data_IF_758978402447
#
_entry.id   IF_758978402447
#
_cell.length_a   1.000
_cell.length_b   1.000
_cell.length_c   1.000
_cell.angle_alpha   90.00
_cell.angle_beta   90.00
_cell.angle_gamma   90.00
#
_symmetry.space_group_name_H-M   'P 1'
#
loop_
_entity.id
_entity.type
_entity.pdbx_description
1 polymer ?
#
# COMPACT_ATOMS: atom_id res chain seq x y z
N UNK A 1 -13.98 -0.66 22.61
CA UNK A 1 -12.30 -0.23 23.11
C UNK A 1 -11.77 1.21 22.45
N UNK A 2 -12.07 2.12 23.77
CA UNK A 2 -11.26 3.48 23.17
C UNK A 2 -9.81 3.55 22.60
N UNK A 3 -9.71 4.38 21.90
CA UNK A 3 -8.26 4.59 21.92
C UNK A 3 -7.74 4.87 23.00
N UNK A 4 -5.79 4.72 22.84
CA UNK A 4 -5.37 5.38 24.44
C UNK A 4 -5.78 6.35 24.75
N UNK A 5 -6.60 7.66 24.38
CA UNK A 5 -6.75 8.49 24.35
C UNK A 5 -8.37 9.14 24.89
N UNK A 6 -8.68 7.79 24.49
CA UNK A 6 -10.53 7.81 25.52
C UNK A 6 -11.06 8.46 24.51
N UNK A 7 -11.54 8.94 23.55
CA UNK A 7 -12.66 10.08 22.61
C UNK A 7 -13.07 8.71 21.95
N UNK A 8 -12.90 8.34 21.32
CA UNK A 8 -13.40 7.62 20.20
C UNK A 8 -12.81 6.07 20.25
N UNK A 9 -14.09 5.12 19.32
CA UNK A 9 -13.68 3.60 19.06
C UNK A 9 -12.64 3.84 18.72
N UNK A 10 -11.45 2.07 18.59
CA UNK A 10 -10.53 2.05 17.80
C UNK A 10 -10.79 1.71 16.85
N UNK A 11 -10.27 2.28 15.66
CA UNK A 11 -10.39 1.75 14.40
C UNK A 11 -9.04 1.95 14.11
N UNK A 12 -8.51 1.10 12.77
CA UNK A 12 -7.56 0.86 12.68
C UNK A 12 -7.43 1.03 10.65
N UNK A 13 -6.42 1.68 10.32
CA UNK A 13 -6.02 1.81 9.00
C UNK A 13 -4.58 1.12 8.33
N UNK A 14 -4.28 0.52 7.59
CA UNK A 14 -3.30 0.06 7.21
C UNK A 14 -2.85 1.21 5.82
N UNK A 15 -1.79 1.78 5.81
CA UNK A 15 -1.09 2.63 4.83
C UNK A 15 -0.14 2.17 4.35
N UNK A 16 -0.58 1.80 2.74
CA UNK A 16 0.79 1.16 2.12
C UNK A 16 1.06 1.77 1.13
N UNK A 17 2.38 1.14 0.28
CA UNK A 17 2.43 1.75 -1.21
C UNK A 17 2.77 0.01 -1.64
N UNK A 18 2.15 0.08 -2.90
CA UNK A 18 2.13 -0.89 -4.02
C UNK A 18 3.34 -1.94 -3.24
N UNK A 19 3.21 -3.45 -3.14
CA UNK A 19 4.22 -4.39 -3.12
C UNK A 19 5.07 -4.04 -1.80
N UNK A 20 4.60 -3.68 -0.65
CA UNK A 20 4.92 -3.58 0.19
C UNK A 20 4.89 -4.98 0.87
N UNK A 21 3.81 -6.24 0.85
CA UNK A 21 3.83 -7.33 1.18
C UNK A 21 2.33 -6.75 2.00
N UNK A 22 1.60 -6.03 2.08
CA UNK A 22 0.44 -5.80 2.61
C UNK A 22 -0.52 -6.43 2.52
N UNK A 23 -0.99 -7.56 1.51
CA UNK A 23 -1.82 -9.00 1.87
C UNK A 23 -1.19 -9.44 2.24
N UNK A 24 -0.08 -10.23 2.71
CA UNK A 24 0.42 -10.88 4.02
C UNK A 24 -0.19 -10.57 5.14
N UNK A 25 0.12 -8.59 5.47
CA UNK A 25 0.35 -8.22 6.39
C UNK A 25 -1.11 -8.08 6.53
N UNK A 26 -2.10 -7.91 5.59
CA UNK A 26 -3.70 -7.96 5.86
C UNK A 26 -4.22 -9.32 6.57
N UNK A 27 -3.61 -10.47 5.69
CA UNK A 27 -3.94 -11.98 6.42
C UNK A 27 -3.54 -12.50 7.51
N UNK A 28 -2.54 -11.86 8.50
CA UNK A 28 -2.36 -12.05 9.55
C UNK A 28 -3.33 -11.75 10.50
N UNK A 29 -4.18 -11.17 10.11
CA UNK A 29 -5.15 -10.54 10.81
C UNK A 29 -6.46 -11.04 10.73
N UNK A 30 -6.51 -11.62 9.45
CA UNK A 30 -7.75 -12.16 8.62
C UNK A 30 -9.34 -12.96 9.36
N UNK A 31 -8.32 -13.55 10.57
CA UNK A 31 -9.49 -14.72 11.02
C UNK A 31 -9.48 -14.18 13.04
N UNK A 32 -8.70 -12.14 13.31
CA UNK A 32 -8.56 -11.96 14.22
C UNK A 32 -10.33 -11.65 15.00
N UNK A 33 -10.31 -12.26 16.05
CA UNK A 33 -11.68 -12.28 16.38
C UNK A 33 -12.34 -10.83 16.80
N UNK A 34 -11.23 -9.78 17.05
CA UNK A 34 -12.08 -8.32 17.24
C UNK A 34 -12.01 -7.12 16.58
N UNK A 35 -11.33 -7.81 15.15
CA UNK A 35 -11.27 -6.95 13.71
C UNK A 35 -12.28 -7.56 12.89
N UNK A 36 -12.63 -6.61 12.17
CA UNK A 36 -13.58 -7.21 10.75
C UNK A 36 -12.89 -6.21 9.71
N UNK A 37 -12.32 -6.85 8.64
CA UNK A 37 -11.91 -5.85 7.28
C UNK A 37 -12.81 -5.48 6.85
N UNK A 38 -12.80 -4.09 6.25
CA UNK A 38 -13.49 -3.28 5.47
C UNK A 38 -12.57 -3.78 3.90
N UNK A 39 -13.37 -3.25 2.56
CA UNK A 39 -12.88 -3.72 1.23
C UNK A 39 -11.68 -2.44 1.73
N UNK A 40 -10.95 -3.33 0.90
CA UNK A 40 -9.26 -2.73 0.70
C UNK A 40 -9.22 -1.91 -0.68
N UNK A 41 -8.73 -1.14 -0.70
CA UNK A 41 -8.53 -0.17 -1.38
C UNK A 41 -9.50 0.44 -2.24
N UNK A 42 -10.62 1.55 -1.56
CA UNK A 42 -12.01 1.80 -1.92
C UNK A 42 -11.20 3.34 -2.88
N UNK A 43 -10.51 3.71 -2.35
CA UNK A 43 -9.78 4.97 -2.91
C UNK A 43 -9.07 4.78 -4.04
N UNK A 44 -8.62 4.10 -4.82
CA UNK A 44 -8.31 3.46 -5.97
C UNK A 44 -9.16 3.86 -7.07
N UNK A 45 -10.73 3.56 -6.99
CA UNK A 45 -11.49 3.49 -8.11
C UNK A 45 -11.46 5.17 -8.62
N UNK A 46 -12.13 5.87 -7.58
CA UNK A 46 -12.17 7.26 -8.27
C UNK A 46 -10.97 7.94 -8.60
N UNK A 47 -9.42 7.45 -7.73
CA UNK A 47 -8.47 7.95 -8.44
C UNK A 47 -8.32 7.41 -9.74
N UNK A 48 -8.21 6.01 -9.97
CA UNK A 48 -7.71 5.46 -11.19
C UNK A 48 -8.59 5.54 -12.48
N UNK A 49 -10.19 5.51 -12.01
CA UNK A 49 -11.29 4.67 -13.13
C UNK A 49 -12.18 6.13 -13.18
N UNK A 50 -12.43 6.91 -11.93
CA UNK A 50 -13.91 7.36 -11.71
C UNK A 50 -13.42 8.79 -12.91
N UNK A 51 -15.08 9.49 -13.01
CA UNK A 51 -14.96 10.88 -13.76
C UNK A 51 -13.77 11.99 -13.02
N UNK A 52 -13.65 11.90 -11.90
CA UNK A 52 -12.53 12.94 -11.27
C UNK A 52 -11.08 12.66 -11.48
N UNK A 53 -10.86 11.31 -11.80
CA UNK A 53 -9.14 11.07 -12.69
C UNK A 53 -8.73 11.95 -12.88
N UNK A 54 -7.14 12.58 -12.61
CA UNK A 54 -6.37 13.04 -13.31
C UNK A 54 -5.83 12.47 -14.18
N UNK A 55 -5.16 13.25 -15.51
CA UNK A 55 -4.92 12.61 -16.53
C UNK A 55 -3.17 13.57 -16.06
N UNK A 56 -2.57 12.16 -15.43
CA UNK A 56 -1.42 12.73 -15.33
C UNK A 56 -0.19 12.70 -16.16
N UNK A 57 -0.40 11.84 -17.12
CA UNK A 57 1.05 11.44 -18.21
C UNK A 57 1.25 12.83 -18.61
N UNK A 58 2.60 13.05 -18.72
CA UNK A 58 3.63 13.72 -19.07
C UNK A 58 3.91 13.35 -20.27
N UNK A 59 4.69 12.16 -19.97
CA UNK A 59 5.29 11.54 -21.27
C UNK A 59 4.34 10.51 -22.01
N UNK A 60 4.17 10.48 -23.29
CA UNK A 60 3.12 9.58 -24.28
C UNK A 60 3.53 8.84 -24.11
N UNK A 61 2.86 7.64 -23.57
CA UNK A 61 3.11 5.81 -23.49
C UNK A 61 1.72 5.53 -24.38
N UNK A 62 1.52 5.25 -25.21
CA UNK A 62 0.66 4.89 -26.32
C UNK A 62 -0.33 3.00 -26.09
N UNK A 63 0.72 2.36 -25.71
CA UNK A 63 0.48 1.17 -24.87
C UNK A 63 -0.23 1.31 -23.32
N UNK A 64 0.55 1.90 -22.64
CA UNK A 64 -0.28 2.11 -21.73
C UNK A 64 -1.19 2.73 -21.62
N UNK A 65 -1.62 4.24 -22.20
CA UNK A 65 -2.95 4.74 -22.56
C UNK A 65 -4.26 3.45 -22.81
N UNK A 66 -3.93 2.84 -24.09
CA UNK A 66 -4.68 1.54 -24.43
C UNK A 66 -5.16 0.79 -23.13
N UNK A 67 -3.98 0.12 -22.79
CA UNK A 67 -4.27 -0.68 -21.72
C UNK A 67 -5.27 -0.21 -20.39
N UNK A 68 -4.65 0.68 -20.40
CA UNK A 68 -5.74 2.04 -19.04
C UNK A 68 -7.34 2.27 -19.89
N UNK A 69 -7.08 2.21 -20.95
CA UNK A 69 -8.96 2.44 -21.76
C UNK A 69 -9.82 1.01 -21.85
N UNK A 70 -8.84 0.41 -22.40
CA UNK A 70 -9.60 -1.36 -21.77
C UNK A 70 -9.86 -1.60 -19.94
N UNK A 71 -8.98 -1.31 -19.00
CA UNK A 71 -9.83 -1.56 -18.09
C UNK A 71 -10.81 -1.32 -17.79
N UNK A 72 -10.47 0.41 -18.28
CA UNK A 72 -11.95 1.64 -18.50
C UNK A 72 -13.53 0.27 -18.86
N UNK A 73 -13.06 0.16 -19.76
CA UNK A 73 -14.33 -0.62 -20.52
C UNK A 73 -14.51 -2.05 -19.26
N UNK A 74 -13.69 -2.47 -19.33
CA UNK A 74 -13.95 -3.74 -18.09
C UNK A 74 -14.77 -3.57 -16.81
N UNK A 75 -14.80 -1.77 -16.73
CA UNK A 75 -14.78 -2.02 -15.14
C UNK A 75 -15.54 -0.45 -15.17
N UNK A 76 -17.12 -0.96 -15.75
CA UNK A 76 -17.63 0.67 -16.11
C UNK A 76 -18.43 1.15 -14.92
N UNK A 77 -18.30 0.29 -13.99
CA UNK A 77 -19.15 0.52 -12.89
C UNK A 77 -18.33 1.70 -11.72
N UNK A 78 -16.77 1.16 -11.75
CA UNK A 78 -15.69 1.80 -11.13
C UNK A 78 -15.40 3.15 -11.50
N UNK A 79 -15.62 3.28 -13.17
CA UNK A 79 -15.32 4.30 -13.44
C UNK A 79 -16.61 5.40 -13.22
N UNK A 80 -17.81 5.09 -12.75
CA UNK A 80 -18.52 6.29 -12.12
C UNK A 80 -18.71 6.30 -10.58
N UNK A 81 -18.21 5.82 -10.22
CA UNK A 81 -16.96 6.28 -8.55
C UNK A 81 -16.64 7.07 -8.26
N UNK A 82 -16.96 8.52 -7.62
CA UNK A 82 -16.16 9.59 -7.19
C UNK A 82 -15.94 9.66 -6.06
N UNK A 83 -14.94 10.26 -5.33
CA UNK A 83 -14.42 10.67 -3.86
C UNK A 83 -15.58 10.88 -2.92
N UNK A 84 -16.80 11.27 -3.71
CA UNK A 84 -18.02 11.53 -2.82
C UNK A 84 -18.58 10.48 -2.18
N UNK A 85 -18.91 9.46 -3.30
CA UNK A 85 -19.40 8.74 -3.84
C UNK A 85 -18.51 7.23 -2.92
N UNK A 86 -17.53 7.05 -2.88
CA UNK A 86 -16.32 6.91 -2.34
C UNK A 86 -16.54 6.96 -0.55
N UNK A 87 -16.45 8.13 -0.32
CA UNK A 87 -16.67 8.70 0.85
C UNK A 87 -17.81 8.13 2.04
N UNK A 88 -19.31 8.16 1.20
CA UNK A 88 -20.39 7.72 2.24
C UNK A 88 -20.17 6.04 1.84
N UNK A 89 -19.82 5.24 1.70
CA UNK A 89 -19.19 3.77 1.12
C UNK A 89 -18.36 3.40 1.95
N UNK A 90 -17.35 4.05 2.34
CA UNK A 90 -16.71 3.92 3.73
C UNK A 90 -16.60 4.48 4.46
N UNK A 91 -17.53 5.33 4.84
CA UNK A 91 -18.45 5.43 5.89
C UNK A 91 -19.28 4.34 6.41
N UNK A 92 -19.89 4.33 5.34
CA UNK A 92 -21.46 2.94 5.95
C UNK A 92 -20.21 1.95 6.41
N UNK A 93 -19.41 1.13 5.91
CA UNK A 93 -18.46 -0.01 6.33
C UNK A 93 -18.09 0.39 7.46
N UNK A 94 -17.55 1.10 7.84
CA UNK A 94 -17.23 1.78 9.07
C UNK A 94 -18.48 1.45 10.61
N UNK A 95 -19.01 2.36 10.16
CA UNK A 95 -20.42 1.74 10.63
C UNK A 95 -21.19 0.64 10.76
N UNK A 96 -21.14 -0.25 9.94
CA UNK A 96 -21.30 -1.67 9.81
C UNK A 96 -20.79 -2.41 10.80
N UNK A 97 -19.40 -2.62 10.54
CA UNK A 97 -18.69 -3.04 11.68
C UNK A 97 -18.69 -3.02 12.91
N UNK A 98 -18.38 -1.32 13.05
CA UNK A 98 -18.76 -0.90 14.77
C UNK A 98 -20.17 -1.53 15.03
N UNK A 99 -21.35 -1.60 14.25
CA UNK A 99 -22.48 -2.21 15.05
C UNK A 99 -22.17 -3.24 15.28
N UNK A 100 -21.45 -4.15 14.52
CA UNK A 100 -21.36 -6.07 15.51
C UNK A 100 -20.27 -5.95 16.41
N UNK A 101 -19.64 -4.64 17.05
CA UNK A 101 -18.72 -4.32 18.36
C UNK A 101 -17.58 -5.00 18.02
N UNK A 102 -17.65 -4.66 16.55
CA UNK A 102 -15.75 -5.10 15.70
C UNK A 102 -15.33 -3.80 15.79
N UNK A 103 -13.67 -3.73 15.65
CA UNK A 103 -12.76 -3.02 15.38
C UNK A 103 -12.67 -2.64 13.53
N UNK A 104 -12.96 -1.80 13.13
CA UNK A 104 -12.98 -1.39 11.54
C UNK A 104 -11.31 -1.15 11.51
N UNK A 105 -11.06 -2.54 10.01
CA UNK A 105 -10.05 -2.74 10.12
C UNK A 105 -9.53 -2.28 8.31
N UNK A 106 -9.25 -1.13 7.99
CA UNK A 106 -9.18 -0.35 6.82
C UNK A 106 -7.88 -0.94 5.87
N UNK A 107 -7.37 -0.66 4.68
CA UNK A 107 -6.22 -0.59 3.64
C UNK A 107 -6.46 -0.34 2.73
N UNK A 108 -5.74 1.04 2.75
CA UNK A 108 -5.18 1.55 1.51
C UNK A 108 -4.22 2.16 1.23
N UNK A 109 -4.18 2.14 -0.21
CA UNK A 109 -3.01 2.58 -0.84
C UNK A 109 -2.80 4.41 -0.83
N UNK A 110 -1.31 4.59 -0.37
CA UNK A 110 -1.00 5.93 0.07
C UNK A 110 -1.39 6.38 -1.16
N UNK A 111 -0.62 6.31 -2.53
CA UNK A 111 -1.35 6.71 -3.65
C UNK A 111 -2.83 7.44 -4.06
N UNK A 112 -3.17 6.36 -3.61
CA UNK A 112 -5.14 6.95 -3.99
C UNK A 112 -5.66 7.61 -2.96
N UNK A 113 -5.04 7.64 -1.98
CA UNK A 113 -5.35 8.68 -0.75
C UNK A 113 -5.01 9.83 -0.28
N UNK A 114 -3.42 10.22 -0.82
CA UNK A 114 -2.75 11.44 -1.13
C UNK A 114 -3.58 12.19 -2.12
N UNK A 115 -3.87 13.69 -2.00
CA UNK A 115 -4.46 14.68 -2.63
C UNK A 115 -3.61 14.51 -4.61
N UNK A 116 -4.14 14.66 -5.42
CA UNK A 116 -3.90 14.77 -6.69
C UNK A 116 -3.29 16.15 -7.07
N UNK A 117 -3.45 17.10 -6.53
CA UNK A 117 -2.69 18.43 -6.95
C UNK A 117 -1.35 18.19 -6.46
N UNK A 118 -1.19 17.50 -5.00
CA UNK A 118 0.52 17.48 -4.45
C UNK A 118 1.05 16.62 -5.41
N UNK A 119 0.13 15.38 -5.98
CA UNK A 119 1.02 14.08 -6.44
C UNK A 119 2.14 14.70 -7.58
N UNK A 120 0.77 15.93 -8.26
CA UNK A 120 1.17 16.72 -9.55
C UNK A 120 2.07 16.94 -9.27
N UNK A 121 2.21 18.20 -8.09
CA UNK A 121 3.24 19.37 -8.55
C UNK A 121 4.34 18.48 -8.13
N UNK A 122 4.43 17.52 -7.27
CA UNK A 122 5.80 16.80 -7.28
C UNK A 122 6.69 16.36 -8.04
N UNK A 123 5.32 15.45 -8.93
CA UNK A 123 5.84 14.16 -10.10
C UNK A 123 6.35 15.60 -10.97
N UNK A 124 5.88 17.04 -11.60
CA UNK A 124 5.81 17.90 -12.26
C UNK A 124 7.24 18.89 -11.97
N UNK A 125 6.75 19.55 -11.03
CA UNK A 125 7.61 20.71 -10.57
C UNK A 125 8.55 20.16 -9.69
N UNK A 126 8.73 19.31 -9.23
CA UNK A 126 9.68 18.45 -8.06
C UNK A 126 9.17 19.15 -6.98
N UNK A 127 8.31 20.13 -6.67
CA UNK A 127 7.77 20.70 -5.36
C UNK A 127 7.88 19.54 -4.65
N UNK A 128 8.38 19.40 -3.31
CA UNK A 128 7.92 18.75 -2.14
C UNK A 128 7.28 19.72 -0.95
N UNK A 129 6.85 20.71 -1.15
CA UNK A 129 6.61 21.42 0.08
C UNK A 129 5.07 21.32 -0.15
N UNK A 130 4.53 21.11 1.51
CA UNK A 130 3.18 20.94 1.60
C UNK A 130 3.84 21.40 3.15
N UNK A 131 2.21 22.49 3.59
CA UNK A 131 2.37 23.07 4.90
C UNK A 131 1.90 22.38 5.75
N UNK A 132 2.85 22.26 6.95
CA UNK A 132 3.17 21.55 8.17
C UNK A 132 1.64 21.60 8.69
N UNK A 133 1.01 20.29 8.90
CA UNK A 133 -0.57 20.30 10.19
C UNK A 133 -1.92 20.48 8.71
N UNK A 134 -1.62 20.60 7.65
CA UNK A 134 -2.39 20.64 6.78
C UNK A 134 -2.66 19.02 6.00
N UNK A 135 -3.92 18.64 6.30
CA UNK A 135 -4.33 17.31 5.45
C UNK A 135 -3.88 17.24 3.68
N UNK A 136 -2.93 15.99 3.84
CA UNK A 136 -2.56 15.86 2.51
C UNK A 136 -3.24 14.97 1.83
N UNK A 137 -4.52 14.51 2.85
CA UNK A 137 -5.18 13.56 1.96
C UNK A 137 -6.77 14.04 1.22
N UNK A 138 -7.19 13.43 0.06
CA UNK A 138 -8.31 13.32 0.25
C UNK A 138 -9.66 12.96 1.05
N UNK A 139 -9.06 12.21 2.14
CA UNK A 139 -10.21 11.61 3.56
C UNK A 139 -10.18 12.70 4.41
N UNK A 140 -11.82 12.84 4.35
CA UNK A 140 -11.63 14.16 5.15
C UNK A 140 -10.61 14.41 6.99
N UNK A 141 -10.57 14.96 6.98
CA UNK A 141 -9.43 14.90 8.39
C UNK A 141 -9.97 14.41 9.40
N UNK A 142 -11.61 15.04 9.95
CA UNK A 142 -11.71 14.28 11.07
C UNK A 142 -12.14 12.53 11.07
N UNK A 143 -12.18 12.17 9.62
CA UNK A 143 -12.40 11.00 9.42
C UNK A 143 -10.94 9.82 9.63
N UNK A 144 -9.93 10.84 8.29
CA UNK A 144 -8.45 10.38 8.61
C UNK A 144 -7.80 10.44 10.23
N UNK A 145 -8.33 11.53 11.14
CA UNK A 145 -7.76 11.36 12.21
C UNK A 145 -8.19 10.13 13.59
N UNK A 146 -9.60 9.92 13.16
CA UNK A 146 -10.38 8.89 13.67
C UNK A 146 -9.97 7.92 13.92
N UNK A 147 -8.57 7.39 13.07
CA UNK A 147 -7.98 6.19 12.92
C UNK A 147 -6.33 6.20 13.64
N UNK A 148 -6.28 4.68 14.41
CA UNK A 148 -4.82 4.53 14.48
C UNK A 148 -3.71 4.10 12.85
N UNK A 149 -3.38 4.91 12.50
CA UNK A 149 -2.46 4.47 11.19
C UNK A 149 -1.53 3.20 11.28
N UNK A 150 -1.12 2.38 10.70
CA UNK A 150 -0.18 1.86 10.43
C UNK A 150 0.43 1.73 9.11
N UNK A 151 1.53 2.36 9.03
CA UNK A 151 2.54 2.68 7.75
C UNK A 151 2.97 1.26 7.60
N UNK A 152 3.28 0.65 6.30
CA UNK A 152 4.26 -0.67 6.14
C UNK A 152 5.03 0.17 5.07
N UNK A 153 6.18 0.03 5.32
CA UNK A 153 7.48 -0.02 4.02
C UNK A 153 8.09 -1.66 3.59
N UNK A 154 8.94 -0.99 2.60
CA UNK A 154 9.72 -2.08 2.18
C UNK A 154 10.69 -1.45 1.53
N UNK A 155 11.83 -2.23 2.02
CA UNK A 155 13.11 -1.84 0.85
C UNK A 155 12.71 -1.84 -0.42
N UNK A 156 13.50 -0.42 -0.92
CA UNK A 156 13.22 0.12 -2.45
C UNK A 156 13.38 -0.53 -3.52
N UNK A 157 14.55 -1.79 -3.36
CA UNK A 157 15.29 -2.55 -4.46
C UNK A 157 14.02 -4.04 -4.66
N UNK A 158 13.78 -4.82 -3.08
CA UNK A 158 12.40 -5.32 -3.16
C UNK A 158 10.92 -4.88 -3.69
N UNK A 159 10.29 -4.02 -3.53
CA UNK A 159 9.24 -2.84 -4.02
C UNK A 159 9.19 -2.44 -4.92
N UNK A 160 10.44 -2.06 -5.70
CA UNK A 160 10.54 -1.32 -7.18
C UNK A 160 10.44 -2.73 -8.32
N UNK A 161 11.32 -3.13 -8.01
CA UNK A 161 11.64 -5.08 -9.35
C UNK A 161 10.54 -5.42 -8.70
N UNK A 162 9.31 -5.51 -7.96
CA UNK A 162 8.14 -6.05 -8.01
C UNK A 162 6.96 -5.03 -8.38
N UNK A 163 7.40 -4.25 -8.44
CA UNK A 163 6.67 -3.43 -9.31
C UNK A 163 6.60 -3.43 -10.13
N UNK A 164 7.43 -3.35 -11.21
CA UNK A 164 7.94 -3.27 -12.73
C UNK A 164 7.55 -4.24 -12.95
N UNK A 165 7.71 -5.35 -12.56
CA UNK A 165 7.32 -6.62 -12.52
C UNK A 165 5.46 -6.88 -13.28
N UNK A 166 5.01 -6.17 -12.40
CA UNK A 166 3.51 -6.38 -12.85
C UNK A 166 3.28 -4.97 -13.42
N UNK A 167 3.74 -3.79 -13.06
CA UNK A 167 3.32 -2.41 -14.06
C UNK A 167 3.71 -2.58 -15.26
N UNK A 168 5.12 -3.36 -15.72
CA UNK A 168 5.59 -3.26 -17.18
C UNK A 168 4.77 -4.17 -17.89
N UNK A 169 4.36 -5.16 -17.31
CA UNK A 169 3.21 -6.53 -17.88
C UNK A 169 2.10 -6.07 -18.08
N UNK A 170 1.28 -5.97 -16.83
CA UNK A 170 0.01 -5.86 -16.99
C UNK A 170 -0.49 -4.14 -17.61
N UNK A 171 0.20 -3.15 -16.98
CA UNK A 171 -0.21 -1.55 -17.36
C UNK A 171 0.64 -1.19 -18.61
N UNK A 172 1.87 -1.76 -19.28
CA UNK A 172 2.38 -1.50 -20.04
C UNK A 172 3.15 -0.20 -19.59
N UNK A 173 4.01 0.12 -18.34
CA UNK A 173 4.36 1.26 -17.85
C UNK A 173 5.98 1.10 -18.07
N UNK A 174 6.07 2.21 -18.86
CA UNK A 174 7.83 2.27 -18.60
C UNK A 174 8.28 2.76 -17.02
N UNK A 175 9.85 2.79 -17.12
CA UNK A 175 10.35 3.06 -15.78
C UNK A 175 10.10 4.40 -15.33
N UNK A 176 9.77 5.48 -16.34
CA UNK A 176 10.26 6.67 -16.78
C UNK A 176 8.67 7.45 -16.52
N UNK A 177 7.58 6.67 -16.54
CA UNK A 177 6.30 6.89 -16.85
C UNK A 177 5.79 7.46 -15.46
N UNK A 178 5.16 8.28 -15.24
CA UNK A 178 4.82 9.29 -13.98
C UNK A 178 3.90 7.87 -13.11
N UNK A 179 2.78 7.38 -13.85
CA UNK A 179 1.87 6.30 -13.15
C UNK A 179 3.18 5.38 -12.12
N UNK A 180 4.26 4.87 -12.85
CA UNK A 180 5.20 4.05 -12.55
C UNK A 180 5.76 4.75 -11.74
N UNK A 181 6.34 6.19 -11.52
CA UNK A 181 6.85 6.53 -10.10
C UNK A 181 5.61 6.79 -9.16
N UNK A 182 4.73 7.34 -9.23
CA UNK A 182 3.62 7.62 -8.43
C UNK A 182 3.70 6.26 -7.36
N UNK A 183 3.58 4.92 -8.37
CA UNK A 183 3.32 3.80 -7.35
C UNK A 183 4.40 3.40 -6.36
N UNK A 184 5.67 3.98 -6.94
CA UNK A 184 6.77 3.15 -6.26
C UNK A 184 7.76 4.43 -4.95
N UNK A 185 6.86 5.37 -5.06
CA UNK A 185 7.32 6.66 -4.40
C UNK A 185 7.31 6.38 -2.81
N UNK A 186 8.13 6.41 -2.11
CA UNK A 186 8.03 6.31 -0.63
C UNK A 186 7.63 7.90 0.42
N UNK A 187 7.37 8.34 -0.68
CA UNK A 187 7.41 10.37 -0.43
C UNK A 187 6.14 10.43 0.21
N UNK A 188 5.12 9.71 -0.60
CA UNK A 188 3.62 9.52 0.44
C UNK A 188 3.63 8.96 1.52
N UNK A 189 4.00 7.60 2.03
CA UNK A 189 4.55 7.35 3.49
C UNK A 189 4.88 8.45 4.04
N UNK A 190 5.92 8.97 4.06
CA UNK A 190 6.48 10.08 4.63
C UNK A 190 6.09 11.41 4.79
N UNK A 191 4.84 11.96 3.73
CA UNK A 191 4.19 13.18 4.10
C UNK A 191 2.99 12.61 4.93
N UNK A 192 2.20 11.42 5.05
CA UNK A 192 1.34 11.02 5.82
C UNK A 192 1.62 11.18 7.17
N UNK A 193 2.94 10.41 7.56
CA UNK A 193 3.35 9.90 8.79
C UNK A 193 3.81 11.09 9.53
N UNK A 194 4.33 11.83 8.71
CA UNK A 194 4.93 13.44 9.33
C UNK A 194 3.61 14.21 9.69
N UNK A 195 2.20 14.49 8.63
CA UNK A 195 1.17 15.09 9.14
C UNK A 195 0.72 14.16 10.19
N UNK A 196 0.48 13.09 10.72
CA UNK A 196 -0.18 12.53 11.69
C UNK A 196 0.94 12.42 12.73
N UNK A 197 2.08 12.67 13.07
CA UNK A 197 2.99 13.42 13.58
C UNK A 197 2.76 15.00 13.88
N UNK A 198 2.50 15.78 13.18
CA UNK A 198 2.33 16.99 13.66
C UNK A 198 1.05 17.27 13.91
N UNK A 199 -0.05 16.67 13.95
CA UNK A 199 -1.22 16.16 14.64
C UNK A 199 -1.15 15.70 16.04
N UNK A 200 0.13 15.58 16.48
CA UNK A 200 0.49 14.65 18.00
C UNK A 200 -0.02 13.38 18.36
N UNK A 201 -0.47 12.88 16.80
CA UNK A 201 -0.63 10.89 16.63
C UNK A 201 0.74 10.36 16.85
N UNK A 202 0.55 9.21 17.32
CA UNK A 202 1.89 8.17 17.33
C UNK A 202 1.66 7.31 16.45
N UNK A 203 1.48 7.52 14.93
CA UNK A 203 1.54 6.36 13.81
C UNK A 203 2.63 5.20 13.94
N UNK A 204 2.27 3.95 13.97
CA UNK A 204 2.86 3.01 13.85
C UNK A 204 3.47 2.73 12.63
N UNK A 205 4.97 2.52 12.53
CA UNK A 205 5.85 1.99 10.90
C UNK A 205 6.31 0.52 11.16
N UNK A 206 5.88 -0.16 10.03
CA UNK A 206 6.09 -1.52 10.40
C UNK A 206 7.33 -1.58 8.80
N UNK A 207 8.10 -2.65 8.94
CA UNK A 207 8.99 -2.92 7.83
C UNK A 207 8.69 -4.50 7.72
N UNK A 208 8.20 -4.45 5.92
CA UNK A 208 8.09 -5.73 5.55
C UNK A 208 8.96 -6.95 5.53
N UNK A 209 10.48 -6.37 5.39
CA UNK A 209 11.43 -7.45 5.68
C UNK A 209 11.56 -7.67 7.45
N UNK A 210 11.01 -6.87 8.25
CA UNK A 210 10.96 -7.69 9.86
C UNK A 210 9.88 -8.25 10.09
N UNK A 211 8.51 -8.33 9.37
CA UNK A 211 7.56 -9.02 9.42
C UNK A 211 7.89 -10.37 8.95
N UNK A 212 8.63 -10.65 7.64
CA UNK A 212 8.76 -12.12 7.09
C UNK A 212 10.26 -12.72 7.63
N UNK A 213 10.73 -11.55 8.47
CA UNK A 213 12.23 -12.60 9.43
C UNK A 213 11.56 -12.71 10.70
N UNK A 214 10.62 -12.24 11.40
CA UNK A 214 10.13 -12.01 12.82
C UNK A 214 9.24 -11.82 13.50
N UNK A 215 7.95 -11.77 12.15
CA UNK A 215 6.50 -12.20 12.90
C UNK A 215 6.14 -12.22 14.13
N UNK A 216 6.64 -13.57 14.71
CA UNK A 216 5.90 -14.12 15.83
C UNK A 216 6.22 -13.38 16.90
N UNK A 217 6.93 -12.47 17.35
CA UNK A 217 8.23 -11.47 17.67
C UNK A 217 6.88 -9.93 17.75
N UNK A 218 7.27 -9.73 16.60
CA UNK A 218 6.84 -7.90 16.02
C UNK A 218 5.35 -8.34 16.18
N UNK A 219 4.22 -8.85 15.65
CA UNK A 219 2.83 -9.45 15.51
C UNK A 219 2.36 -8.68 17.41
N UNK A 220 2.93 -9.55 18.09
CA UNK A 220 2.38 -9.65 19.69
C UNK A 220 2.71 -8.21 20.27
N UNK A 221 4.13 -7.38 19.98
CA UNK A 221 4.12 -5.89 19.93
C UNK A 221 3.16 -5.29 19.43
N UNK A 222 2.85 -5.30 18.19
CA UNK A 222 1.90 -3.80 17.34
C UNK A 222 0.62 -4.58 18.18
N UNK A 223 0.06 -5.88 18.04
CA UNK A 223 -1.57 -6.16 19.17
C UNK A 223 -1.32 -5.37 20.49
N UNK A 224 0.12 -4.94 21.34
CA UNK A 224 0.11 -4.67 22.54
C UNK A 224 -0.44 -2.71 22.23
N UNK A 225 0.11 -2.42 21.11
CA UNK A 225 0.46 -0.85 20.82
C UNK A 225 -1.10 -0.72 20.02
N UNK A 226 -1.57 -1.45 19.48
CA UNK A 226 -3.27 -1.43 19.39
C UNK A 226 -4.04 -1.74 20.61
N UNK A 227 -3.94 -2.16 21.59
CA UNK A 227 -4.77 -3.08 22.39
C UNK A 227 -5.46 -4.38 22.41
N UNK A 228 -5.55 -4.55 21.02
CA UNK A 228 -6.19 -6.22 21.05
C UNK A 228 -5.13 -7.17 21.29
N UNK A 229 -5.75 -8.36 21.00
CA UNK A 229 -5.51 -9.68 21.64
C UNK A 229 -4.20 -10.21 20.75
N UNK A 230 -3.43 -10.41 21.10
CA UNK A 230 -2.47 -11.34 20.05
C UNK A 230 -2.45 -12.66 19.53
N UNK A 231 -3.41 -13.31 20.52
CA UNK A 231 -3.82 -14.85 19.54
C UNK A 231 -4.99 -14.85 18.99
N UNK A 232 -5.36 -14.12 18.39
CA UNK A 232 -6.09 -13.47 16.76
C UNK A 232 -5.56 -13.41 15.73
N UNK A 233 -4.05 -13.26 15.87
CA UNK A 233 -3.18 -13.19 14.83
C UNK A 233 -3.09 -14.78 13.94
N UNK A 234 -2.68 -15.14 13.10
CA UNK A 234 -2.86 -16.07 11.97
C UNK A 234 -1.69 -16.08 11.54
N UNK A 235 -0.43 -17.49 11.41
CA UNK A 235 0.83 -17.15 10.97
C UNK A 235 0.91 -18.17 10.11
N UNK A 236 -0.25 -19.20 9.56
CA UNK A 236 -0.64 -20.25 8.62
C UNK A 236 -2.02 -20.52 8.49
N UNK A 237 -2.15 -20.83 6.82
CA UNK A 237 -3.27 -20.62 6.67
C UNK A 237 -3.43 -22.11 5.39
N UNK A 238 -4.40 -22.43 5.04
CA UNK A 238 -4.38 -23.24 3.55
C UNK A 238 -4.31 -22.40 2.55
N UNK A 239 -3.43 -22.94 1.15
CA UNK A 239 -3.23 -22.57 0.32
C UNK A 239 -4.46 -22.83 -0.56
N UNK A 240 -4.41 -21.57 -1.50
CA UNK A 240 -5.82 -21.25 -2.38
C UNK A 240 -5.31 -22.23 -3.99
N UNK A 241 -5.91 -23.50 -3.90
CA UNK A 241 -5.95 -23.89 -5.42
C UNK A 241 -6.22 -23.53 -6.27
N UNK A 242 -5.30 -23.61 -7.52
CA UNK A 242 -5.42 -22.49 -8.75
C UNK A 242 -6.74 -22.45 -9.25
N UNK A 243 -7.51 -23.89 -9.23
CA UNK A 243 -8.99 -23.58 -9.60
C UNK A 243 -9.94 -22.91 -8.60
N UNK A 244 -9.47 -22.52 -7.75
CA UNK A 244 -10.27 -21.50 -7.15
C UNK A 244 -9.86 -20.19 -7.03
N UNK A 245 -8.94 -19.79 -7.41
CA UNK A 245 -8.25 -18.18 -7.87
C UNK A 245 -9.55 -17.71 -8.70
N UNK A 246 -10.06 -16.03 -8.23
CA UNK A 246 -10.62 -15.31 -9.18
C UNK A 246 -10.26 -15.64 -10.94
N UNK A 247 -11.33 -15.79 -11.37
CA UNK A 247 -11.11 -15.75 -12.96
C UNK A 247 -10.92 -15.14 -13.45
N UNK A 248 -9.74 -14.38 -14.01
CA UNK A 248 -9.48 -13.56 -14.86
C UNK A 248 -8.50 -13.87 -16.25
N UNK A 249 -9.06 -13.34 -17.36
CA UNK A 249 -8.18 -13.42 -18.46
C UNK A 249 -7.26 -12.61 -19.16
N UNK A 250 -6.70 -11.69 -18.28
CA UNK A 250 -5.72 -11.04 -17.97
C UNK A 250 -4.11 -11.51 -17.48
N UNK A 251 -4.66 -12.52 -16.34
CA UNK A 251 -3.93 -13.10 -15.30
C UNK A 251 -3.24 -11.94 -14.40
N UNK A 252 -4.35 -11.12 -14.45
CA UNK A 252 -3.93 -10.09 -13.03
C UNK A 252 -3.98 -10.77 -11.93
N UNK A 253 -5.11 -11.57 -11.40
CA UNK A 253 -4.44 -12.45 -9.39
C UNK A 253 -3.24 -12.72 -10.07
N UNK A 254 -3.17 -14.10 -11.00
CA UNK A 254 -1.59 -14.68 -10.66
C UNK A 254 -0.51 -13.41 -10.83
N UNK A 255 -0.48 -12.23 -11.32
CA UNK A 255 0.24 -11.47 -11.18
C UNK A 255 0.92 -10.33 -10.26
N UNK A 256 -0.25 -9.96 -9.57
CA UNK A 256 -0.71 -9.55 -8.44
C UNK A 256 -0.16 -10.07 -7.27
N UNK A 257 -1.11 -11.60 -6.97
CA UNK A 257 -1.21 -11.66 -5.75
C UNK A 257 -0.97 -13.66 -5.68
N UNK A 258 -0.79 -14.45 -6.76
CA UNK A 258 -0.59 -15.45 -7.13
C UNK A 258 0.23 -16.21 -6.22
N UNK A 259 1.47 -15.40 -5.96
CA UNK A 259 2.78 -15.87 -5.33
C UNK A 259 1.72 -15.95 -3.51
N UNK A 260 0.87 -14.83 -3.18
CA UNK A 260 0.34 -14.87 -1.95
C UNK A 260 -1.03 -16.03 -1.88
N UNK A 261 -1.20 -16.23 -3.03
CA UNK A 261 -2.41 -17.36 -2.99
C UNK A 261 -2.08 -18.42 -2.61
N UNK A 262 -1.00 -19.13 -3.63
CA UNK A 262 -0.32 -20.33 -3.16
C UNK A 262 0.45 -20.40 -1.82
N UNK A 263 0.48 -19.72 -1.17
CA UNK A 263 1.75 -19.42 -0.04
C UNK A 263 0.78 -19.94 0.78
N UNK A 264 1.40 -20.90 2.00
CA UNK A 264 0.47 -21.47 3.01
C UNK A 264 0.89 -20.60 4.82
N UNK A 265 1.56 -19.79 4.34
CA UNK A 265 2.20 -19.08 5.96
C UNK A 265 3.33 -18.37 5.35
N UNK A 266 3.85 -17.57 6.17
CA UNK A 266 4.80 -16.55 5.97
C UNK A 266 6.19 -17.00 5.31
N UNK A 267 6.24 -16.79 4.27
CA UNK A 267 7.57 -16.97 3.36
C UNK A 267 8.45 -16.31 3.83
N UNK A 268 9.79 -16.96 4.42
CA UNK A 268 10.72 -16.35 5.08
C UNK A 268 11.47 -15.98 3.87
N UNK A 269 12.39 -14.98 4.02
CA UNK A 269 13.00 -15.07 3.22
C UNK A 269 14.17 -15.72 3.21
N UNK A 270 14.93 -16.29 1.54
CA UNK A 270 15.95 -17.30 1.55
C UNK A 270 17.36 -16.86 2.33
N UNK A 271 17.59 -15.33 2.72
CA UNK A 271 18.66 -14.18 3.57
C UNK A 271 18.33 -14.05 4.23
N UNK A 272 18.67 -13.62 5.54
CA UNK A 272 18.33 -12.47 6.60
C UNK A 272 19.24 -11.05 6.24
N UNK A 273 21.08 -11.11 5.88
CA UNK A 273 20.92 -10.12 5.28
C UNK A 273 20.46 -9.08 4.88
N UNK A 274 21.00 -7.80 5.23
CA UNK A 274 20.51 -6.65 4.55
C UNK A 274 20.74 -6.77 3.30
N UNK A 275 19.59 -6.41 2.74
CA UNK A 275 19.49 -6.00 0.95
C UNK A 275 20.42 -5.47 0.28
N UNK A 276 20.98 -6.07 -0.35
CA UNK A 276 21.82 -5.73 -1.14
C UNK A 276 21.82 -5.01 -2.78
N UNK A 277 21.43 -3.81 -3.26
CA UNK A 277 21.38 -3.23 -4.40
C UNK A 277 21.58 -3.78 -5.54
N UNK A 278 23.27 -3.76 -5.43
CA UNK A 278 23.92 -4.64 -6.32
C UNK A 278 23.24 -6.07 -7.07
N UNK A 279 23.15 -7.26 -6.09
CA UNK A 279 22.95 -8.37 -5.94
C UNK A 279 21.77 -8.03 -6.46
N UNK A 280 20.37 -7.49 -6.50
CA UNK A 280 18.95 -6.96 -6.97
C UNK A 280 19.15 -6.56 -8.41
N UNK A 281 20.15 -5.38 -8.59
CA UNK A 281 20.63 -5.22 -10.07
C UNK A 281 21.05 -6.18 -11.38
N UNK A 282 21.98 -7.28 -10.53
CA UNK A 282 21.65 -8.13 -11.23
C UNK A 282 20.91 -9.39 -11.55
N UNK A 283 20.08 -9.19 -10.74
CA UNK A 283 19.17 -10.24 -11.19
C UNK A 283 17.90 -9.24 -11.79
N UNK A 284 17.65 -8.42 -12.41
CA UNK A 284 17.33 -7.26 -13.01
C UNK A 284 18.03 -7.74 -14.69
N UNK A 285 19.07 -7.57 -14.47
CA UNK A 285 19.72 -7.48 -15.45
C UNK A 285 19.91 -8.91 -16.61
N UNK A 286 19.54 -9.95 -15.11
CA UNK A 286 19.54 -11.34 -16.15
C UNK A 286 18.02 -11.70 -16.91
N UNK A 287 17.11 -10.79 -16.23
CA UNK A 287 15.62 -10.93 -15.84
C UNK A 287 15.11 -9.89 -17.69
N UNK A 288 15.86 -8.61 -17.32
CA UNK A 288 15.34 -7.73 -18.34
C UNK A 288 16.22 -7.95 -19.34
N UNK A 289 16.74 -6.60 -19.28
CA UNK A 289 18.51 -6.46 -19.46
C UNK A 289 19.53 -5.21 -18.51
N UNK A 290 20.46 -4.70 -19.21
CA UNK A 290 21.73 -4.58 -18.37
C UNK A 290 21.10 -2.56 -18.23
N UNK A 291 20.21 -2.33 -19.30
CA UNK A 291 19.66 -0.63 -19.38
C UNK A 291 18.45 -0.43 -18.49
N UNK A 292 17.59 -1.49 -18.65
CA UNK A 292 16.40 -1.82 -17.16
C UNK A 292 16.77 -1.82 -16.03
N UNK A 293 17.98 -2.46 -15.88
CA UNK A 293 18.39 -2.87 -14.54
C UNK A 293 19.05 -1.65 -14.02
N UNK A 294 19.97 -0.72 -14.68
CA UNK A 294 20.54 0.12 -14.65
C UNK A 294 19.41 1.24 -13.94
N UNK A 295 18.40 1.48 -14.67
CA UNK A 295 17.44 2.87 -14.23
C UNK A 295 16.70 2.34 -13.25
N UNK A 296 16.14 1.08 -12.93
CA UNK A 296 15.71 0.71 -11.96
C UNK A 296 16.98 0.70 -10.62
N UNK A 297 17.81 0.63 -10.44
CA UNK A 297 18.88 1.11 -9.94
C UNK A 297 18.39 2.58 -9.39
N UNK A 298 18.54 3.04 -10.41
CA UNK A 298 18.13 4.93 -9.94
C UNK A 298 17.25 5.23 -9.56
N UNK A 299 15.90 4.35 -9.69
CA UNK A 299 15.13 4.91 -8.96
C UNK A 299 14.82 3.87 -7.89
N UNK A 300 15.87 2.86 -7.49
CA UNK A 300 15.99 2.45 -6.12
C UNK A 300 16.68 3.77 -5.16
N UNK A 301 17.65 4.27 -5.70
CA UNK A 301 18.38 4.97 -5.16
C UNK A 301 17.87 6.53 -5.08
N UNK A 302 17.02 6.86 -5.80
CA UNK A 302 16.10 8.13 -5.57
C UNK A 302 15.19 7.78 -4.61
N UNK A 303 14.78 6.83 -4.07
CA UNK A 303 13.89 6.16 -2.64
C UNK A 303 14.01 5.93 -1.31
N UNK A 304 16.19 5.74 -1.65
CA UNK A 304 16.61 5.58 -0.30
C UNK A 304 16.87 6.32 1.01
N UNK A 305 16.56 7.50 0.32
CA UNK A 305 16.28 8.58 1.38
C UNK A 305 15.07 8.54 2.35
N UNK A 306 14.20 8.73 1.40
CA UNK A 306 12.89 8.45 2.31
C UNK A 306 12.56 7.23 3.11
N UNK A 307 13.16 6.05 2.51
CA UNK A 307 13.23 4.60 3.40
C UNK A 307 13.70 4.82 4.51
N UNK A 308 15.32 5.68 4.47
CA UNK A 308 16.11 5.56 5.57
C UNK A 308 15.61 6.68 6.48
N UNK A 309 14.94 7.39 6.16
CA UNK A 309 14.06 8.35 7.15
C UNK A 309 12.88 7.28 7.89
N UNK A 310 11.72 7.00 7.25
CA UNK A 310 10.96 6.16 7.74
C UNK A 310 11.27 4.88 8.61
N UNK A 311 12.33 4.64 8.30
CA UNK A 311 12.63 3.04 8.79
C UNK A 311 13.33 3.79 10.78
N UNK A 312 13.77 4.59 10.76
CA UNK A 312 13.98 4.94 12.08
C UNK A 312 12.89 4.82 13.15
N UNK A 313 11.65 4.88 12.24
CA UNK A 313 10.22 4.99 13.19
C UNK A 313 10.05 3.63 13.14
N UNK A 314 10.80 2.69 12.63
CA UNK A 314 9.46 1.25 12.80
C UNK A 314 9.59 0.67 14.14
N UNK A 315 8.73 -0.45 14.13
CA UNK A 315 8.15 -1.26 15.43
C UNK A 315 9.49 -1.85 15.44
N UNK A 316 10.26 -2.21 15.79
CA UNK A 316 11.36 -3.15 15.87
C UNK A 316 11.37 -4.51 16.70
N UNK A 317 11.22 -5.42 16.46
CA UNK A 317 11.18 -7.09 16.80
C UNK A 317 11.95 -7.63 17.77
#
# INVERSE_FOLDING_TARGET
MADKNGSHPLRIILLDSPRTCSHLFWKLFQSHPQLEHGEGHSWVNPMTYGPERIQRRLRHNPEAEKASAEWLKAMPDRAKETYQTTLVAYEKTIQDIESKGKIPFMKEHLLSVVQQDIIISTLRDNDFSWPSGRNPSCIPEALLLSFTPIFLIRHPALMIGSNYRVASKLMKLQIEDEDFIMQISLRWTRLMMDYYRAQGRKPILVDAEDVLDNAEVLMPKLCGLLGINPSGVVYSWDAIPKEQWPQDDAGIVETFIGTFMSSSGIMKRESRDPVNINVETQKWAKLYDDDIASRLKGRVEAEMADYEYLRQFRLKA
#
